data_IF_396301008102
#
_entry.id   IF_396301008102
#
_cell.length_a   1.000
_cell.length_b   1.000
_cell.length_c   1.000
_cell.angle_alpha   90.00
_cell.angle_beta   90.00
_cell.angle_gamma   90.00
#
_symmetry.space_group_name_H-M   'P 1'
#
loop_
_entity.id
_entity.type
_entity.pdbx_description
1 polymer ?
#
# COMPACT_ATOMS: atom_id res chain seq x y z
N UNK A 1 -19.07 -12.46 -25.97
CA UNK A 1 -18.84 -11.94 -24.78
C UNK A 1 -17.79 -12.22 -23.61
N UNK A 2 -16.88 -13.19 -24.21
CA UNK A 2 -15.73 -13.28 -23.06
C UNK A 2 -14.37 -12.54 -23.29
N UNK A 3 -13.93 -11.64 -24.59
CA UNK A 3 -13.12 -10.93 -24.75
C UNK A 3 -13.26 -9.22 -24.31
N UNK A 4 -14.90 -8.99 -23.81
CA UNK A 4 -14.69 -7.45 -23.50
C UNK A 4 -14.65 -7.73 -22.12
N UNK A 5 -14.68 -8.73 -21.54
CA UNK A 5 -14.70 -8.87 -19.71
C UNK A 5 -13.26 -8.36 -19.52
N UNK A 6 -12.48 -9.03 -20.21
CA UNK A 6 -10.45 -8.53 -20.33
C UNK A 6 -10.47 -7.57 -20.75
N UNK A 7 -11.11 -7.41 -21.62
CA UNK A 7 -10.39 -5.36 -21.89
C UNK A 7 -10.76 -4.69 -20.84
N UNK A 8 -12.05 -4.72 -20.29
CA UNK A 8 -12.24 -3.55 -19.03
C UNK A 8 -11.18 -4.39 -17.94
N UNK A 9 -10.89 -5.35 -17.14
CA UNK A 9 -10.14 -5.26 -16.45
C UNK A 9 -8.44 -5.05 -17.19
N UNK A 10 -8.38 -4.43 -17.87
CA UNK A 10 -7.19 -4.02 -18.58
C UNK A 10 -7.04 -2.45 -17.71
N UNK A 11 -8.54 -1.88 -18.35
CA UNK A 11 -8.66 -0.50 -18.23
C UNK A 11 -8.61 -0.29 -16.52
N UNK A 12 -9.09 -0.64 -16.06
CA UNK A 12 -9.25 -0.85 -14.55
C UNK A 12 -8.31 -0.68 -13.80
N UNK A 13 -6.73 -1.31 -14.47
CA UNK A 13 -5.35 -1.18 -13.86
C UNK A 13 -4.47 -0.31 -13.81
N UNK A 14 -5.55 0.87 -15.02
CA UNK A 14 -4.60 2.17 -15.16
C UNK A 14 -5.38 3.63 -14.78
N UNK A 15 -6.46 3.12 -13.10
CA UNK A 15 -7.20 4.46 -12.51
C UNK A 15 -6.76 4.43 -11.46
N UNK A 16 -5.76 4.56 -11.03
CA UNK A 16 -5.48 5.14 -9.72
C UNK A 16 -4.60 6.92 -9.49
N UNK A 17 -5.34 7.34 -8.61
CA UNK A 17 -4.59 9.13 -8.91
C UNK A 17 -3.58 9.14 -7.84
N UNK A 18 -2.35 9.27 -8.04
CA UNK A 18 -1.12 9.99 -7.13
C UNK A 18 -1.82 10.81 -6.46
N UNK A 19 -1.93 10.39 -5.36
CA UNK A 19 -1.38 10.95 -3.79
C UNK A 19 -0.26 11.87 -3.85
N UNK A 20 -0.27 13.27 -3.81
CA UNK A 20 0.22 14.40 -3.74
C UNK A 20 0.28 14.74 -2.38
N UNK A 21 1.50 14.47 -1.45
CA UNK A 21 2.40 14.75 -0.31
C UNK A 21 4.01 15.49 -0.97
N UNK A 22 3.77 16.47 -0.58
CA UNK A 22 5.22 17.39 -0.53
C UNK A 22 5.97 17.55 -1.45
N UNK A 23 6.00 18.98 -2.14
CA UNK A 23 6.84 18.77 -3.86
C UNK A 23 7.50 19.94 -3.71
N UNK A 24 8.68 19.05 -3.08
CA UNK A 24 10.20 19.54 -3.75
C UNK A 24 10.74 18.64 -3.97
N UNK A 25 10.37 17.12 -4.38
CA UNK A 25 10.65 16.05 -5.11
C UNK A 25 9.44 15.70 -5.63
N UNK A 26 9.40 15.73 -7.34
CA UNK A 26 8.10 14.77 -7.46
C UNK A 26 8.48 13.22 -7.56
N UNK A 27 7.19 12.45 -6.75
CA UNK A 27 7.77 11.28 -6.36
C UNK A 27 8.04 10.57 -7.47
N UNK A 28 9.26 9.52 -7.11
CA UNK A 28 9.63 9.18 -8.89
C UNK A 28 8.56 8.25 -9.68
N UNK A 29 8.06 8.48 -10.29
CA UNK A 29 6.92 7.51 -11.25
C UNK A 29 6.97 5.74 -11.18
N UNK A 30 8.63 5.20 -10.72
CA UNK A 30 8.66 4.09 -10.59
C UNK A 30 8.66 3.58 -8.84
N UNK A 31 8.24 4.65 -8.24
CA UNK A 31 7.81 4.52 -6.49
C UNK A 31 6.42 4.20 -6.20
N UNK A 32 5.99 5.33 -7.20
CA UNK A 32 4.18 5.32 -7.45
C UNK A 32 3.79 3.69 -8.21
N UNK A 33 4.53 3.39 -9.23
CA UNK A 33 3.55 2.13 -9.22
C UNK A 33 4.29 1.35 -8.68
N UNK A 34 5.24 0.59 -7.80
CA UNK A 34 5.44 0.11 -6.69
C UNK A 34 4.52 0.21 -6.14
N UNK A 35 4.34 1.30 -4.80
CA UNK A 35 3.03 1.61 -4.46
C UNK A 35 1.67 1.17 -4.57
N UNK A 36 1.36 1.32 -5.95
CA UNK A 36 0.29 0.79 -6.65
C UNK A 36 0.32 -0.66 -6.37
N UNK A 37 1.11 -1.48 -6.74
CA UNK A 37 1.08 -3.03 -6.94
C UNK A 37 1.35 -3.42 -5.43
N UNK A 38 1.56 -2.59 -4.28
CA UNK A 38 2.27 -3.03 -3.13
C UNK A 38 0.42 -2.50 -2.59
N UNK A 39 -0.01 -2.00 -3.15
CA UNK A 39 -2.01 -1.96 -2.33
C UNK A 39 -2.23 -2.76 -2.98
N UNK A 40 -2.48 -3.43 -4.51
CA UNK A 40 -3.18 -4.00 -5.22
C UNK A 40 -2.47 -5.29 -4.39
N UNK A 41 -1.78 -6.11 -3.69
CA UNK A 41 -1.62 -7.08 -2.99
C UNK A 41 -1.98 -6.75 -1.47
N UNK A 42 -1.92 -5.61 -1.13
CA UNK A 42 -2.98 -5.64 0.50
C UNK A 42 -4.70 -6.15 -0.25
N UNK A 43 -5.25 -5.22 -1.29
CA UNK A 43 -6.53 -5.41 -1.49
C UNK A 43 -7.00 -6.71 -1.65
N UNK A 44 -6.27 -7.50 -2.63
CA UNK A 44 -6.25 -9.09 -2.56
C UNK A 44 -6.51 -10.12 -1.50
N UNK A 45 -5.33 -9.55 -0.65
CA UNK A 45 -5.40 -10.32 0.59
C UNK A 45 -6.58 -9.71 1.09
N UNK A 46 -6.94 -8.47 1.50
CA UNK A 46 -8.50 -8.72 2.08
C UNK A 46 -9.27 -9.38 1.60
N UNK A 47 -9.68 -9.29 0.69
CA UNK A 47 -10.69 -9.95 -0.47
C UNK A 47 -10.68 -11.54 0.44
N UNK A 48 -9.16 -11.90 0.31
CA UNK A 48 -8.82 -13.32 0.84
C UNK A 48 -9.17 -13.25 2.02
N UNK A 49 -8.87 -12.61 2.58
CA UNK A 49 -9.51 -12.45 4.42
C UNK A 49 -10.88 -12.69 4.79
N UNK A 50 -11.65 -11.58 3.58
CA UNK A 50 -13.19 -11.45 4.17
C UNK A 50 -13.58 -12.96 3.80
N UNK A 51 -13.46 -13.48 2.81
CA UNK A 51 -14.01 -15.03 2.13
C UNK A 51 -13.68 -15.82 3.03
N UNK A 52 -12.33 -15.83 3.96
CA UNK A 52 -12.23 -16.32 5.08
C UNK A 52 -13.17 -16.49 6.01
N UNK A 53 -13.43 -15.22 6.66
CA UNK A 53 -14.67 -15.55 7.18
C UNK A 53 -15.98 -15.61 7.19
N UNK A 54 -16.75 -15.93 6.19
CA UNK A 54 -17.85 -16.27 6.21
C UNK A 54 -17.66 -17.75 6.14
N UNK A 55 -16.49 -18.80 6.50
CA UNK A 55 -16.64 -19.82 6.69
C UNK A 55 -15.38 -20.84 7.63
N UNK A 56 -15.71 -21.99 7.36
CA UNK A 56 -14.34 -22.89 8.17
C UNK A 56 -13.20 -23.16 6.65
N UNK A 57 -14.15 -22.99 5.55
CA UNK A 57 -13.39 -23.22 4.48
C UNK A 57 -13.31 -22.32 3.45
N UNK A 58 -12.35 -21.58 2.79
CA UNK A 58 -12.16 -20.79 1.29
C UNK A 58 -12.64 -21.40 -0.02
N UNK A 59 -13.69 -20.87 -1.03
CA UNK A 59 -13.43 -21.24 -2.05
C UNK A 59 -12.16 -21.33 -3.19
N UNK A 60 -12.23 -22.35 -3.88
CA UNK A 60 -10.82 -22.89 -4.42
C UNK A 60 -10.65 -21.64 -5.41
N UNK A 61 -11.61 -21.24 -6.19
CA UNK A 61 -11.34 -20.05 -7.71
C UNK A 61 -10.89 -18.80 -7.01
N UNK A 62 -11.89 -18.59 -5.86
CA UNK A 62 -11.57 -17.59 -5.05
C UNK A 62 -10.22 -17.25 -4.72
N UNK A 63 -9.42 -18.09 -3.78
CA UNK A 63 -8.16 -18.51 -3.67
C UNK A 63 -7.10 -18.13 -4.51
N UNK A 64 -7.40 -19.31 -5.52
CA UNK A 64 -6.45 -19.22 -6.58
C UNK A 64 -6.53 -17.85 -7.55
N UNK A 65 -7.24 -16.95 -7.72
CA UNK A 65 -7.70 -16.00 -8.70
C UNK A 65 -6.57 -15.13 -7.45
N UNK A 66 -7.15 -14.71 -6.23
CA UNK A 66 -6.44 -13.69 -5.04
C UNK A 66 -5.18 -13.98 -4.97
N UNK A 67 -4.68 -15.12 -5.03
CA UNK A 67 -3.13 -15.73 -4.50
C UNK A 67 -2.51 -15.37 -5.84
N UNK A 68 -2.75 -15.84 -7.30
CA UNK A 68 -2.06 -15.10 -8.56
C UNK A 68 -2.05 -13.77 -8.71
N UNK A 69 -3.01 -13.25 -8.33
CA UNK A 69 -2.58 -11.61 -8.56
C UNK A 69 -1.98 -10.88 -7.68
N UNK A 70 -1.96 -11.42 -6.21
CA UNK A 70 -1.27 -11.00 -5.15
C UNK A 70 0.62 -11.28 -5.47
N UNK A 71 0.68 -12.45 -6.28
CA UNK A 71 2.39 -12.72 -6.48
C UNK A 71 2.46 -12.27 -7.97
N UNK A 72 1.42 -11.91 -8.59
CA UNK A 72 2.05 -11.09 -9.92
C UNK A 72 2.11 -9.12 -9.87
N UNK A 73 1.69 -9.08 -8.69
CA UNK A 73 1.91 -7.63 -8.12
C UNK A 73 2.97 -7.16 -7.29
N UNK A 74 3.62 -8.18 -6.60
CA UNK A 74 4.83 -8.96 -5.98
C UNK A 74 5.75 -8.84 -7.25
N UNK A 75 5.89 -9.49 -8.13
CA UNK A 75 6.55 -9.72 -9.10
C UNK A 75 6.84 -8.37 -9.83
N UNK A 76 5.85 -7.70 -10.40
CA UNK A 76 5.83 -6.11 -10.55
C UNK A 76 6.38 -5.14 -9.58
N UNK A 77 6.22 -5.15 -8.70
CA UNK A 77 6.44 -4.36 -7.15
C UNK A 77 8.10 -4.41 -7.72
N UNK A 78 8.74 -6.08 -7.58
CA UNK A 78 10.51 -6.02 -7.41
C UNK A 78 11.06 -5.47 -8.66
N UNK A 79 10.06 -5.61 -9.91
CA UNK A 79 10.82 -4.94 -11.38
C UNK A 79 10.84 -3.38 -11.25
N UNK A 80 9.52 -3.10 -10.34
CA UNK A 80 10.08 -1.43 -10.31
C UNK A 80 10.67 -0.66 -9.35
N UNK A 81 10.55 -1.71 -8.54
CA UNK A 81 11.65 -1.46 -7.00
C UNK A 81 13.11 -0.84 -7.54
N UNK A 82 14.14 -1.47 -8.38
CA UNK A 82 15.19 -1.65 -8.66
C UNK A 82 15.07 -0.13 -9.37
N UNK A 83 14.74 0.13 -10.31
CA UNK A 83 14.49 1.65 -10.59
C UNK A 83 14.13 2.81 -9.49
N UNK A 84 13.22 2.46 -8.79
CA UNK A 84 12.88 3.32 -7.77
C UNK A 84 13.90 3.74 -6.74
N UNK A 85 14.86 2.91 -6.47
CA UNK A 85 15.73 3.06 -5.84
C UNK A 85 16.99 3.97 -6.13
N UNK A 86 17.38 3.81 -7.78
CA UNK A 86 18.00 4.39 -8.11
C UNK A 86 18.61 6.28 -7.78
N UNK A 87 16.78 6.48 -7.63
CA UNK A 87 16.01 7.84 -8.02
C UNK A 87 16.31 8.15 -6.38
N UNK A 88 15.81 8.24 -5.66
CA UNK A 88 15.68 7.69 -4.25
C UNK A 88 16.80 8.45 -3.10
N UNK A 89 18.02 7.85 -3.83
CA UNK A 89 19.35 7.90 -3.19
C UNK A 89 19.20 7.24 -1.41
N UNK A 90 18.78 5.90 -1.57
CA UNK A 90 18.46 5.03 -0.64
C UNK A 90 19.38 4.70 0.06
N UNK A 91 19.24 4.98 1.41
CA UNK A 91 20.94 4.17 2.04
C UNK A 91 20.64 3.09 2.54
N UNK A 92 21.90 1.88 2.48
CA UNK A 92 22.23 0.54 2.30
C UNK A 92 21.41 -0.02 3.07
N UNK A 93 20.95 0.89 4.80
CA UNK A 93 20.12 -0.13 5.73
C UNK A 93 18.56 0.27 5.16
N UNK A 94 17.72 1.46 4.66
CA UNK A 94 16.63 1.28 4.32
C UNK A 94 16.68 0.16 2.93
N UNK A 95 17.93 0.20 1.78
CA UNK A 95 17.16 -0.87 0.90
C UNK A 95 17.42 -2.64 1.67
N UNK A 96 18.35 -2.46 2.94
CA UNK A 96 18.25 -4.29 3.13
C UNK A 96 16.39 -4.68 3.74
N UNK A 97 16.40 -3.29 4.46
CA UNK A 97 14.82 -3.47 4.96
C UNK A 97 13.88 -4.14 3.97
N UNK A 98 13.73 -2.97 2.89
CA UNK A 98 12.76 -3.38 1.89
C UNK A 98 13.43 -5.03 0.88
N UNK A 99 14.58 -5.35 0.93
CA UNK A 99 15.24 -6.44 0.58
C UNK A 99 14.45 -7.73 1.35
N UNK A 100 14.54 -7.50 2.56
CA UNK A 100 14.26 -8.40 4.33
C UNK A 100 12.04 -8.28 3.67
N UNK A 101 11.64 -6.91 3.65
CA UNK A 101 10.16 -7.07 3.48
C UNK A 101 9.75 -8.01 2.09
N UNK A 102 10.14 -7.64 0.53
CA UNK A 102 9.68 -8.47 0.02
C UNK A 102 10.21 -10.19 -0.24
N UNK A 103 10.92 -10.63 0.69
CA UNK A 103 11.76 -11.89 1.06
C UNK A 103 10.65 -12.62 1.66
N UNK A 104 9.82 -11.81 2.72
CA UNK A 104 9.11 -12.30 3.89
C UNK A 104 8.02 -12.43 2.83
N UNK A 105 7.14 -11.48 2.39
CA UNK A 105 6.47 -11.04 1.61
C UNK A 105 6.12 -12.50 0.56
N UNK A 106 7.43 -12.38 -0.10
CA UNK A 106 7.93 -13.53 -1.22
C UNK A 106 7.13 -15.25 -0.81
N UNK A 107 7.84 -15.62 0.66
CA UNK A 107 7.84 -16.56 1.57
C UNK A 107 6.08 -16.95 1.88
N UNK A 108 5.53 -15.67 2.51
CA UNK A 108 4.07 -15.87 2.60
C UNK A 108 2.97 -16.11 1.55
N UNK A 109 3.37 -15.53 0.68
CA UNK A 109 2.48 -15.99 -0.52
C UNK A 109 2.83 -17.24 -1.07
N UNK A 110 4.28 -18.17 -1.46
CA UNK A 110 4.36 -19.43 -1.51
C UNK A 110 3.72 -20.31 -0.46
N UNK A 111 3.34 -19.93 0.37
CA UNK A 111 2.67 -20.83 1.62
C UNK A 111 1.77 -20.51 1.04
N UNK A 112 0.62 -19.48 0.55
CA UNK A 112 -0.45 -19.25 0.50
C UNK A 112 -0.68 -19.79 -1.34
N UNK A 113 0.11 -19.98 -1.87
CA UNK A 113 -0.06 -21.15 -3.19
C UNK A 113 -0.27 -22.03 -3.16
N UNK A 114 0.82 -22.71 -2.14
CA UNK A 114 0.70 -24.52 -1.34
C UNK A 114 -0.75 -24.73 -1.10
N UNK A 115 -1.68 -23.65 -0.01
CA UNK A 115 -2.68 -23.64 0.41
C UNK A 115 -3.83 -23.80 -0.70
N UNK A 116 -3.64 -22.62 -1.73
CA UNK A 116 -4.40 -22.44 -2.96
C UNK A 116 -4.62 -23.84 -3.80
N UNK A 117 -3.80 -24.55 -4.03
CA UNK A 117 -3.49 -26.23 -4.94
C UNK A 117 -4.24 -26.64 -4.16
N UNK A 118 -4.71 -27.23 -2.54
CA UNK A 118 -5.15 -27.71 -1.73
C UNK A 118 -7.24 -27.88 -2.44
N UNK A 119 -7.78 -29.49 -2.31
CA UNK A 119 -8.97 -29.44 -3.00
C UNK A 119 -9.47 -28.61 -1.76
N UNK A 120 -9.20 -28.47 -0.51
CA UNK A 120 -9.73 -27.60 0.89
C UNK A 120 -9.13 -26.88 1.25
N UNK A 121 -9.23 -25.54 1.07
CA UNK A 121 -8.79 -24.59 1.57
C UNK A 121 -8.96 -24.37 2.47
N UNK A 122 -8.36 -24.14 4.35
CA UNK A 122 -8.79 -24.16 5.89
C UNK A 122 -8.67 -23.08 5.84
N UNK A 123 -9.98 -22.01 6.39
CA UNK A 123 -9.85 -20.92 6.57
C UNK A 123 -8.93 -20.03 7.75
N UNK A 124 -8.45 -20.83 8.63
CA UNK A 124 -7.55 -20.59 9.62
C UNK A 124 -6.04 -20.64 9.35
N UNK A 125 -5.71 -21.21 8.45
CA UNK A 125 -4.53 -21.23 7.49
C UNK A 125 -4.21 -20.03 6.96
N UNK A 126 -5.27 -19.87 5.78
CA UNK A 126 -5.28 -18.38 5.11
C UNK A 126 -5.26 -17.48 5.70
N UNK A 127 -6.21 -16.90 6.79
CA UNK A 127 -6.09 -15.98 8.06
C UNK A 127 -4.64 -15.72 8.61
N UNK A 128 -3.62 -16.81 9.24
CA UNK A 128 -2.63 -16.65 9.83
C UNK A 128 -1.74 -16.48 8.57
N UNK A 129 -1.69 -16.74 7.18
CA UNK A 129 -0.52 -16.06 6.55
C UNK A 129 -1.15 -14.93 6.07
N UNK A 130 -2.16 -14.63 5.80
CA UNK A 130 -2.93 -13.09 5.51
C UNK A 130 -1.96 -12.19 6.45
N UNK A 131 -2.51 -12.52 7.79
CA UNK A 131 -2.07 -11.47 9.21
C UNK A 131 -0.41 -11.49 8.87
N UNK A 132 0.66 -12.31 8.69
CA UNK A 132 2.03 -12.13 8.52
C UNK A 132 2.53 -11.11 7.50
N UNK A 133 1.69 -11.33 6.34
CA UNK A 133 1.89 -10.48 5.52
C UNK A 133 1.32 -8.98 5.48
N UNK A 134 -0.06 -8.74 6.14
CA UNK A 134 -0.03 -7.27 6.61
C UNK A 134 0.61 -6.50 7.79
N UNK A 135 1.18 -7.15 8.51
CA UNK A 135 1.89 -7.28 9.48
C UNK A 135 3.60 -6.15 9.16
N UNK A 136 3.51 -7.18 7.88
CA UNK A 136 4.95 -6.42 7.38
C UNK A 136 4.44 -5.25 6.03
N UNK A 137 3.06 -4.96 5.95
CA UNK A 137 2.64 -3.79 5.37
C UNK A 137 2.14 -2.74 6.16
N UNK A 138 1.84 -2.91 7.46
CA UNK A 138 1.83 -1.93 8.16
C UNK A 138 3.00 -1.05 8.75
N UNK A 139 4.15 -1.83 8.67
CA UNK A 139 5.12 -1.06 9.17
C UNK A 139 5.28 0.08 8.37
N UNK A 140 4.84 -0.32 6.90
CA UNK A 140 5.50 1.07 6.20
C UNK A 140 4.69 2.13 5.78
N UNK A 141 3.51 2.16 6.84
CA UNK A 141 3.07 3.95 6.90
C UNK A 141 1.71 3.73 5.77
N UNK A 142 1.51 2.71 5.68
CA UNK A 142 0.27 2.00 4.73
C UNK A 142 -1.10 2.60 5.96
N UNK A 143 -0.72 2.95 7.22
CA UNK A 143 -2.04 2.34 8.28
C UNK A 143 -3.08 3.27 8.05
N UNK A 144 -4.06 2.96 6.80
CA UNK A 144 -5.92 3.26 7.25
C UNK A 144 -6.68 1.91 7.35
N UNK A 145 -5.90 1.75 8.47
CA UNK A 145 -7.19 0.27 9.06
C UNK A 145 -8.58 0.63 10.06
N UNK A 146 -9.70 1.25 9.37
CA UNK A 146 -10.85 1.78 10.21
C UNK A 146 -11.31 0.52 10.79
N UNK A 147 -11.00 0.80 12.50
CA UNK A 147 -11.99 -0.12 13.29
C UNK A 147 -12.09 -1.65 13.27
N UNK A 148 -10.66 -2.48 13.93
CA UNK A 148 -11.16 -3.52 14.48
C UNK A 148 -11.70 -3.34 16.22
N UNK A 149 -12.82 -3.64 16.48
CA UNK A 149 -13.07 -3.99 18.12
C UNK A 149 -12.45 -5.30 18.65
N UNK A 150 -11.93 -4.76 19.61
CA UNK A 150 -11.07 -5.52 20.33
C UNK A 150 -11.82 -6.42 21.02
N UNK A 151 -11.98 -7.55 21.42
CA UNK A 151 -12.87 -8.23 22.34
C UNK A 151 -12.55 -8.82 23.62
N UNK A 152 -11.98 -8.00 24.85
CA UNK A 152 -12.43 -8.76 26.05
C UNK A 152 -10.73 -9.24 26.67
N UNK A 153 -9.97 -7.76 26.67
CA UNK A 153 -8.67 -8.02 27.71
C UNK A 153 -8.99 -7.17 28.76
N UNK A 154 -9.44 -7.67 29.88
CA UNK A 154 -9.30 -7.02 31.27
C UNK A 154 -8.22 -6.11 31.83
N UNK A 155 -8.13 -4.76 31.64
CA UNK A 155 -7.09 -4.03 32.39
C UNK A 155 -7.25 -4.02 33.76
N UNK A 156 -5.77 -4.99 34.52
CA UNK A 156 -5.60 -4.49 35.28
C UNK A 156 -4.05 -4.76 35.14
N UNK A 157 -3.00 -3.75 35.39
CA UNK A 157 -2.10 -3.81 36.10
C UNK A 157 -0.38 -3.62 35.25
N UNK A 158 0.18 -2.08 35.40
CA UNK A 158 1.44 -1.84 35.63
C UNK A 158 2.86 -2.75 34.24
N UNK A 159 2.99 -1.48 33.58
CA UNK A 159 4.18 -0.66 34.39
C UNK A 159 4.20 0.54 33.28
N UNK A 160 4.41 1.71 33.82
CA UNK A 160 5.36 3.01 33.06
C UNK A 160 6.60 2.68 32.88
N UNK A 161 6.65 2.78 31.86
CA UNK A 161 8.67 2.60 30.67
C UNK A 161 8.27 2.89 29.39
N UNK A 162 8.98 3.93 29.34
CA UNK A 162 9.42 4.95 28.10
C UNK A 162 8.58 4.75 26.60
N UNK A 163 7.68 6.11 26.47
CA UNK A 163 7.13 5.74 25.56
C UNK A 163 7.78 5.95 24.23
N UNK A 164 7.90 5.63 23.42
CA UNK A 164 8.25 5.24 22.18
C UNK A 164 8.08 6.29 21.56
N UNK A 165 9.01 7.09 20.64
CA UNK A 165 8.98 8.62 20.07
C UNK A 165 7.87 8.25 18.63
N UNK A 166 6.51 7.92 18.60
CA UNK A 166 5.36 7.97 17.53
C UNK A 166 5.52 9.93 16.91
N UNK A 167 6.52 9.83 15.54
CA UNK A 167 7.02 11.44 14.96
C UNK A 167 5.90 12.00 15.48
N UNK A 168 6.07 12.73 16.37
CA UNK A 168 5.17 14.32 16.61
C UNK A 168 4.43 15.63 15.36
N UNK A 169 5.02 14.94 14.36
CA UNK A 169 4.62 15.14 13.15
C UNK A 169 2.87 15.23 12.42
N UNK A 170 2.12 15.15 13.05
CA UNK A 170 0.56 14.98 13.11
C UNK A 170 0.06 15.99 14.46
N UNK A 171 0.64 17.41 14.46
CA UNK A 171 -0.17 17.93 14.81
C UNK A 171 -1.09 18.50 13.65
N UNK A 172 -2.24 17.99 13.55
CA UNK A 172 -3.22 18.13 12.42
C UNK A 172 -3.22 19.70 11.95
N UNK A 173 -3.03 19.79 10.49
CA UNK A 173 -3.34 21.36 10.19
C UNK A 173 -4.99 20.91 9.96
N UNK A 174 -5.76 21.76 10.72
CA UNK A 174 -7.27 21.16 10.54
C UNK A 174 -8.01 21.69 9.32
N UNK A 175 -7.37 22.38 8.55
CA UNK A 175 -7.29 23.20 7.34
C UNK A 175 -6.54 22.02 6.30
N UNK A 176 -5.84 21.23 6.29
CA UNK A 176 -5.42 20.04 5.33
C UNK A 176 -6.38 19.04 5.14
N UNK A 177 -7.33 18.62 6.47
CA UNK A 177 -8.06 17.85 6.19
C UNK A 177 -9.50 17.94 5.05
N UNK A 178 -9.68 19.37 5.91
CA UNK A 178 -10.89 19.91 4.59
C UNK A 178 -10.78 19.66 3.53
N UNK A 179 -9.58 20.12 2.86
CA UNK A 179 -9.25 20.25 1.51
C UNK A 179 -9.35 18.70 0.73
N UNK A 180 -8.59 17.90 1.46
CA UNK A 180 -8.58 16.43 0.71
C UNK A 180 -10.10 15.87 1.27
N UNK A 181 -11.04 16.07 2.05
CA UNK A 181 -12.20 15.48 2.20
C UNK A 181 -12.92 15.84 0.84
N UNK A 182 -12.61 17.19 0.44
CA UNK A 182 -13.64 17.89 -0.64
C UNK A 182 -13.17 17.14 -2.03
N UNK A 183 -12.19 17.07 -2.09
CA UNK A 183 -11.31 16.11 -3.39
C UNK A 183 -11.99 15.02 -3.17
N UNK A 184 -11.47 14.50 -2.55
CA UNK A 184 -12.53 12.72 -2.06
C UNK A 184 -13.81 12.64 -2.45
N UNK A 185 -14.58 13.78 -1.76
CA UNK A 185 -16.36 14.14 -1.76
C UNK A 185 -16.43 13.81 -4.01
N UNK A 186 -15.50 14.85 -4.02
CA UNK A 186 -15.90 15.57 -5.43
C UNK A 186 -15.76 14.14 -6.48
N UNK A 187 -14.42 13.16 -6.15
CA UNK A 187 -13.60 12.10 -6.79
C UNK A 187 -14.30 11.09 -6.54
N UNK A 188 -15.40 10.90 -5.70
CA UNK A 188 -16.55 9.42 -5.17
C UNK A 188 -17.72 10.27 -6.16
N UNK A 189 -17.97 11.46 -6.46
CA UNK A 189 -19.08 11.59 -6.81
C UNK A 189 -18.88 11.58 -8.33
N UNK A 190 -17.65 11.93 -9.06
CA UNK A 190 -17.77 11.43 -10.23
C UNK A 190 -17.44 10.09 -10.69
N UNK A 191 -16.72 9.23 -10.01
CA UNK A 191 -16.71 7.88 -9.89
C UNK A 191 -18.12 7.26 -10.49
N UNK A 192 -19.46 7.66 -9.48
CA UNK A 192 -20.75 7.30 -9.15
C UNK A 192 -21.34 7.69 -10.26
N UNK A 193 -20.78 8.59 -11.26
CA UNK A 193 -21.44 9.23 -12.72
C UNK A 193 -20.62 8.31 -13.62
N UNK A 194 -19.31 8.53 -13.18
CA UNK A 194 -18.85 6.95 -14.58
C UNK A 194 -19.88 5.81 -14.66
N UNK A 195 -19.67 5.49 -13.17
CA UNK A 195 -20.62 3.66 -13.00
C UNK A 195 -21.79 3.83 -13.86
N UNK A 196 -21.99 5.14 -13.42
CA UNK A 196 -24.18 4.79 -14.19
C UNK A 196 -23.76 4.70 -15.34
N UNK A 197 -22.72 5.67 -15.78
CA UNK A 197 -22.62 5.58 -17.36
C UNK A 197 -22.20 4.16 -18.36
N UNK A 198 -21.62 3.96 -17.35
CA UNK A 198 -20.97 2.33 -17.87
C UNK A 198 -22.22 1.13 -17.60
N UNK A 199 -23.18 1.68 -16.75
CA UNK A 199 -24.33 0.55 -16.43
C UNK A 199 -25.14 0.88 -17.76
N UNK A 200 -25.75 2.07 -18.00
CA UNK A 200 -26.23 2.45 -19.48
C UNK A 200 -25.98 1.56 -20.50
N UNK A 201 -24.79 1.86 -20.76
CA UNK A 201 -23.90 1.50 -22.14
C UNK A 201 -23.77 -0.42 -21.74
N UNK A 202 -23.72 -0.74 -20.75
CA UNK A 202 -23.95 -2.18 -20.31
C UNK A 202 -25.46 -2.90 -21.18
N UNK A 203 -26.79 -2.03 -20.82
CA UNK A 203 -27.74 -2.23 -20.86
C UNK A 203 -28.20 -2.11 -22.53
N UNK A 204 -27.80 -1.31 -23.27
CA UNK A 204 -28.21 -0.21 -24.25
C UNK A 204 -28.20 -1.66 -25.39
N UNK A 205 -28.87 -1.25 -26.67
CA UNK A 205 -28.86 -1.99 -27.83
C UNK A 205 -27.46 -1.88 -28.39
N UNK A 206 -27.36 -2.69 -29.17
CA UNK A 206 -25.64 -2.67 -29.59
C UNK A 206 -25.54 -1.48 -30.92
N UNK A 207 -26.21 -1.08 -31.65
CA UNK A 207 -26.07 0.29 -32.16
C UNK A 207 -26.12 1.33 -31.74
N UNK A 208 -26.35 1.72 -30.17
CA UNK A 208 -26.35 2.61 -29.26
C UNK A 208 -24.82 2.33 -28.43
N UNK A 209 -24.38 1.15 -28.25
CA UNK A 209 -23.39 0.76 -27.16
C UNK A 209 -21.85 1.71 -27.92
N UNK A 210 -21.89 2.35 -29.34
CA UNK A 210 -21.15 2.89 -29.97
C UNK A 210 -21.32 3.82 -29.20
N UNK A 211 -21.58 4.85 -29.66
CA UNK A 211 -21.77 6.16 -29.13
C UNK A 211 -21.67 6.20 -27.45
N UNK A 212 -22.48 5.79 -26.94
CA UNK A 212 -22.48 5.60 -25.13
C UNK A 212 -20.91 5.24 -25.02
N UNK A 213 -20.01 4.75 -25.23
CA UNK A 213 -18.57 4.16 -25.12
C UNK A 213 -18.02 5.17 -25.66
N UNK A 214 -18.77 6.26 -26.87
CA UNK A 214 -17.58 7.25 -27.16
C UNK A 214 -17.41 8.05 -26.25
N UNK A 215 -18.50 8.33 -25.50
CA UNK A 215 -19.24 9.44 -24.14
C UNK A 215 -18.85 9.30 -23.82
N UNK A 216 -18.34 8.03 -22.25
CA UNK A 216 -17.60 7.58 -21.15
C UNK A 216 -16.09 7.85 -21.65
N UNK A 217 -16.10 7.47 -22.67
CA UNK A 217 -14.39 7.88 -23.10
C UNK A 217 -14.17 9.48 -22.80
N UNK A 218 -14.55 10.21 -23.80
CA UNK A 218 -15.12 11.60 -23.84
C UNK A 218 -14.73 12.18 -22.08
N UNK A 219 -15.79 11.36 -21.98
CA UNK A 219 -15.91 11.68 -19.91
C UNK A 219 -15.22 11.76 -19.04
N UNK A 220 -14.14 10.19 -19.29
CA UNK A 220 -12.97 9.91 -18.19
C UNK A 220 -11.48 11.08 -18.91
N UNK A 221 -11.72 11.46 -20.62
CA UNK A 221 -10.08 12.11 -20.63
C UNK A 221 -10.65 13.49 -20.68
N UNK A 222 -11.86 14.17 -20.31
CA UNK A 222 -11.86 15.53 -19.50
C UNK A 222 -12.22 15.76 -17.91
N UNK A 223 -12.25 14.32 -17.44
CA UNK A 223 -11.98 14.43 -16.12
C UNK A 223 -10.63 14.22 -15.70
N UNK A 224 -9.82 13.73 -16.60
CA UNK A 224 -8.25 13.79 -16.67
C UNK A 224 -7.88 15.15 -16.78
N UNK A 225 -8.29 15.50 -17.80
CA UNK A 225 -7.81 17.31 -17.91
C UNK A 225 -7.93 18.18 -16.92
N UNK A 226 -9.30 18.36 -15.88
CA UNK A 226 -9.78 19.08 -15.35
C UNK A 226 -9.33 18.86 -13.93
N UNK A 227 -9.02 17.09 -13.46
CA UNK A 227 -8.22 16.82 -12.12
C UNK A 227 -6.27 17.26 -12.82
N UNK A 228 -6.27 17.65 -13.29
CA UNK A 228 -4.41 17.84 -13.86
C UNK A 228 -4.46 19.65 -13.39
N UNK A 229 -5.26 19.90 -14.33
CA UNK A 229 -5.39 21.69 -14.16
C UNK A 229 -5.38 22.44 -12.69
N UNK A 230 -6.42 21.27 -11.95
CA UNK A 230 -6.47 21.62 -10.28
C UNK A 230 -5.63 21.28 -9.64
N UNK A 231 -4.46 20.31 -10.12
CA UNK A 231 -4.09 19.75 -9.09
C UNK A 231 -2.32 20.77 -9.92
N UNK A 232 -1.89 21.31 -11.25
CA UNK A 232 -1.66 22.45 -11.58
C UNK A 232 -1.72 23.76 -10.83
N UNK A 233 -2.78 24.01 -10.35
CA UNK A 233 -3.02 25.41 -10.04
C UNK A 233 -2.97 25.45 -8.36
N UNK A 234 -3.65 24.21 -7.87
CA UNK A 234 -2.71 23.72 -6.33
C UNK A 234 -1.52 24.31 -6.52
N UNK A 235 -0.68 23.08 -7.23
CA UNK A 235 0.75 23.13 -7.40
C UNK A 235 1.48 24.58 -7.27
N UNK A 236 0.92 25.76 -8.16
CA UNK A 236 1.28 27.21 -8.28
C UNK A 236 0.91 27.91 -7.44
N UNK A 237 -0.08 27.07 -6.11
CA UNK A 237 -0.57 28.16 -5.26
C UNK A 237 0.49 27.81 -3.62
N UNK A 238 1.00 26.47 -4.01
CA UNK A 238 1.64 25.77 -3.19
C UNK A 238 2.87 26.47 -3.04
N UNK A 239 3.82 27.16 -4.67
CA UNK A 239 5.04 27.74 -4.97
C UNK A 239 5.02 29.05 -4.27
N UNK A 240 3.44 29.76 -4.20
CA UNK A 240 3.76 31.29 -4.55
C UNK A 240 3.60 31.62 -2.43
N UNK A 241 3.29 29.87 -1.63
CA UNK A 241 3.68 30.23 -0.21
C UNK A 241 5.47 30.75 0.12
N UNK A 242 5.84 31.53 0.59
CA UNK A 242 7.52 32.00 1.23
C UNK A 242 7.61 30.42 1.38
N UNK A 243 8.92 30.13 1.43
CA UNK A 243 9.76 28.71 1.58
C UNK A 243 9.72 28.71 3.83
N UNK A 244 9.01 28.07 4.04
CA UNK A 244 9.03 27.92 5.53
C UNK A 244 10.20 27.98 5.91
N UNK A 245 11.23 29.00 6.93
CA UNK A 245 12.20 29.13 7.30
C UNK A 245 13.03 27.72 7.80
N UNK A 246 14.06 27.71 6.95
CA UNK A 246 14.89 26.59 7.58
C UNK A 246 15.27 25.72 8.49
N UNK A 247 14.61 27.21 9.62
CA UNK A 247 15.36 27.22 11.41
C UNK A 247 14.51 26.26 12.38
N UNK A 248 13.92 25.43 12.32
CA UNK A 248 13.44 24.34 13.19
C UNK A 248 13.51 22.85 13.34
N UNK A 249 14.60 22.26 11.96
CA UNK A 249 14.82 20.59 12.05
C UNK A 249 16.08 21.01 12.23
N UNK A 250 16.79 21.63 13.56
CA UNK A 250 17.84 20.71 14.23
C UNK A 250 17.19 19.84 15.34
N UNK A 251 16.84 18.57 15.08
CA UNK A 251 16.38 17.88 15.61
C UNK A 251 18.06 16.89 16.27
N UNK A 252 17.94 17.15 17.48
CA UNK A 252 19.17 16.83 18.65
C UNK A 252 19.78 15.71 17.64
N UNK A 253 21.07 15.62 17.11
CA UNK A 253 21.68 14.62 16.92
C UNK A 253 22.28 14.33 18.27
N UNK A 254 21.13 13.21 19.48
CA UNK A 254 21.67 12.70 19.95
C UNK A 254 22.21 11.22 19.71
N UNK A 255 23.69 11.57 19.65
CA UNK A 255 24.54 10.24 19.46
C UNK A 255 24.76 9.53 20.54
N UNK A 256 24.10 8.64 20.29
CA UNK A 256 23.95 7.29 21.55
C UNK A 256 24.92 6.57 20.60
N UNK A 257 26.64 7.32 21.03
CA UNK A 257 27.79 5.97 20.24
C UNK A 257 27.74 5.09 21.77
N UNK A 258 27.04 4.28 21.64
CA UNK A 258 27.30 2.73 22.48
C UNK A 258 28.07 2.10 21.72
N UNK A 259 29.79 2.04 21.85
CA UNK A 259 30.81 1.60 21.31
C UNK A 259 31.01 0.60 22.29
N UNK A 260 30.33 -0.16 23.18
CA UNK A 260 30.45 -1.12 23.81
C UNK A 260 31.23 -2.68 23.24
N UNK A 261 32.17 -2.74 22.48
CA UNK A 261 33.35 -3.56 22.18
C UNK A 261 33.75 -4.33 23.07
N UNK A 262 32.41 -5.01 24.03
CA UNK A 262 33.60 -5.87 24.98
C UNK A 262 34.17 -6.94 24.11
N UNK A 263 35.36 -7.55 23.76
CA UNK A 263 36.02 -8.45 23.82
C UNK A 263 36.47 -9.23 24.95
N UNK A 264 35.48 -10.35 25.08
CA UNK A 264 35.96 -11.40 25.94
C UNK A 264 37.12 -12.21 25.69
N UNK A 265 38.34 -11.64 26.00
CA UNK A 265 39.38 -12.85 25.24
C UNK A 265 39.18 -13.87 26.56
N UNK A 266 38.63 -15.20 26.24
CA UNK A 266 39.21 -16.09 27.03
C UNK A 266 40.21 -16.79 26.51
N UNK A 267 40.94 -16.28 27.17
CA UNK A 267 42.43 -17.37 27.65
C UNK A 267 42.16 -18.92 27.92
N UNK A 268 42.35 -19.78 26.96
CA UNK A 268 41.79 -21.36 27.19
C UNK A 268 43.36 -21.31 27.68
N UNK A 269 43.57 -21.35 28.95
CA UNK A 269 44.79 -22.02 29.61
C UNK A 269 44.85 -23.98 28.84
N UNK A 270 46.35 -23.84 28.36
CA UNK A 270 45.95 -25.66 27.92
C UNK A 270 46.58 -26.08 29.26
N UNK A 271 45.54 -27.04 29.50
CA UNK A 271 46.07 -28.13 30.47
C UNK A 271 46.34 -29.65 29.86
N UNK A 272 47.90 -29.81 29.79
CA UNK A 272 48.43 -30.99 28.99
C UNK A 272 48.41 -31.71 30.68
N UNK A 273 47.90 -32.95 30.51
CA UNK A 273 48.13 -34.45 31.29
C UNK A 273 49.23 -34.87 30.90
N UNK A 274 50.19 -35.66 31.69
CA UNK A 274 51.30 -36.72 31.15
C UNK A 274 51.28 -37.92 31.09
#
# INVERSE_FOLDING_TARGET
MSQIITAIAILAVTVMPAFAADLTTQPNPQHLIMMAYHRNVANFGHTLYQAAEQGSTVPTQVARVAVAEMRRSTEEMEKHRAMAMKDMQVTPRMQKMMDQHLVQLKTHLRELDELAKKERIDSAEVMKQLQSIFEGCEGAGCGMMPGGPKPGAPLSGRRRGRAGGGCGCFQAMPERDMMMDEMMHKMKSEDAELEGLVQEMQAAPMDRKLDLVSEVVARMVRQRAAMREEMERMQRHMKRLPPLEPGMMQGTDDGDEDEDDMDMEMDMHDGHPR
#
